data_IF_982144213626
#
_entry.id   IF_982144213626
#
_cell.length_a   1.000
_cell.length_b   1.000
_cell.length_c   1.000
_cell.angle_alpha   90.00
_cell.angle_beta   90.00
_cell.angle_gamma   90.00
#
_symmetry.space_group_name_H-M   'P 1'
#
loop_
_entity.id
_entity.type
_entity.pdbx_description
1 polymer ?
#
# COMPACT_ATOMS: atom_id res chain seq x y z
N UNK A 1 9.89 9.51 -4.68
CA UNK A 1 10.45 9.51 -5.77
C UNK A 1 9.38 10.07 -7.14
N UNK A 2 8.11 10.19 -6.36
CA UNK A 2 7.28 10.36 -7.29
C UNK A 2 6.63 12.11 -7.25
N UNK A 3 7.52 12.65 -6.64
CA UNK A 3 7.40 14.14 -6.99
C UNK A 3 8.40 14.73 -8.15
N UNK A 4 9.62 14.17 -8.69
CA UNK A 4 10.64 14.24 -9.22
C UNK A 4 10.00 14.95 -10.32
N UNK A 5 8.87 14.10 -11.12
CA UNK A 5 8.82 15.33 -12.65
C UNK A 5 8.37 16.43 -12.57
N UNK A 6 7.85 17.81 -10.89
CA UNK A 6 7.46 18.63 -10.54
C UNK A 6 8.60 19.68 -10.41
N UNK A 7 10.04 19.22 -10.55
CA UNK A 7 11.22 19.55 -10.25
C UNK A 7 11.04 19.95 -12.05
N UNK A 8 11.01 19.14 -12.93
CA UNK A 8 11.35 19.88 -14.41
C UNK A 8 9.91 21.05 -14.95
N UNK A 9 9.31 21.37 -13.73
CA UNK A 9 8.62 22.44 -14.18
C UNK A 9 9.20 23.62 -13.53
N UNK A 10 10.11 23.51 -12.33
CA UNK A 10 10.67 24.79 -11.70
C UNK A 10 11.25 25.60 -12.75
N UNK A 11 12.33 25.45 -13.23
CA UNK A 11 12.93 26.39 -14.53
C UNK A 11 13.50 25.42 -15.14
N UNK A 12 13.43 26.34 -16.54
CA UNK A 12 14.25 25.30 -18.31
C UNK A 12 16.24 24.45 -17.44
N UNK A 13 17.05 25.31 -16.50
CA UNK A 13 17.70 24.88 -15.88
C UNK A 13 17.38 23.00 -15.11
N UNK A 14 16.43 23.54 -14.60
CA UNK A 14 16.15 21.82 -13.61
C UNK A 14 15.31 21.22 -14.80
N UNK A 15 15.00 21.34 -15.58
CA UNK A 15 14.15 20.74 -17.44
C UNK A 15 15.24 20.11 -17.66
N UNK A 16 16.29 20.54 -17.68
CA UNK A 16 17.55 20.12 -18.20
C UNK A 16 17.86 19.22 -17.41
N UNK A 17 17.90 19.61 -16.35
CA UNK A 17 18.97 18.59 -15.40
C UNK A 17 18.07 17.18 -15.64
N UNK A 18 16.55 17.06 -14.96
CA UNK A 18 15.82 16.09 -14.75
C UNK A 18 15.71 15.17 -15.80
N UNK A 19 16.08 15.50 -16.71
CA UNK A 19 16.10 14.77 -18.43
C UNK A 19 17.33 14.06 -18.49
N UNK A 20 18.09 13.46 -17.28
CA UNK A 20 19.30 13.40 -17.73
C UNK A 20 19.46 11.58 -17.07
N UNK A 21 19.78 10.74 -18.02
CA UNK A 21 19.79 9.08 -17.80
C UNK A 21 20.37 8.59 -16.09
N UNK A 22 21.58 9.82 -16.06
CA UNK A 22 21.99 9.37 -14.63
C UNK A 22 21.41 9.46 -13.25
N UNK A 23 20.46 10.39 -13.41
CA UNK A 23 19.71 10.48 -12.67
C UNK A 23 18.07 9.68 -12.21
N UNK A 24 17.70 9.53 -13.34
CA UNK A 24 16.99 8.44 -13.89
C UNK A 24 17.26 6.90 -13.39
N UNK A 25 18.88 6.54 -13.52
CA UNK A 25 19.45 5.38 -13.31
C UNK A 25 19.48 5.61 -11.63
N UNK A 26 19.74 6.45 -10.97
CA UNK A 26 19.87 6.67 -9.29
C UNK A 26 18.19 6.90 -8.76
N UNK A 27 17.26 7.10 -9.30
CA UNK A 27 15.99 7.18 -8.91
C UNK A 27 15.47 5.74 -9.46
N UNK A 28 15.61 5.00 -10.23
CA UNK A 28 15.58 3.80 -10.26
C UNK A 28 16.45 2.80 -8.93
N UNK A 29 17.61 2.57 -9.09
CA UNK A 29 18.43 2.15 -7.89
C UNK A 29 17.55 2.52 -6.83
N UNK A 30 16.92 3.48 -5.64
CA UNK A 30 16.40 4.08 -5.14
C UNK A 30 15.17 2.84 -4.80
N UNK A 31 14.11 3.32 -6.06
CA UNK A 31 12.62 2.62 -5.84
C UNK A 31 12.94 0.92 -6.03
N UNK A 32 13.13 0.55 -7.16
CA UNK A 32 13.60 -1.06 -7.41
C UNK A 32 14.26 -1.86 -6.69
N UNK A 33 15.73 -1.27 -6.08
CA UNK A 33 16.39 -2.15 -5.83
C UNK A 33 16.26 -2.62 -4.23
N UNK A 34 15.66 -1.76 -3.48
CA UNK A 34 14.93 -1.95 -1.92
C UNK A 34 13.51 -2.65 -1.97
N UNK A 35 12.90 -2.41 -2.93
CA UNK A 35 11.80 -3.28 -3.23
C UNK A 35 11.87 -4.25 -3.21
N UNK A 36 12.55 -4.99 -4.60
CA UNK A 36 12.49 -6.69 -4.37
C UNK A 36 14.28 -7.35 -4.06
N UNK A 37 13.56 -8.56 -3.90
CA UNK A 37 14.53 -9.41 -3.15
C UNK A 37 15.67 -9.49 -4.14
N UNK A 38 15.52 -9.91 -5.26
CA UNK A 38 17.03 -10.15 -6.65
C UNK A 38 17.77 -8.90 -6.33
N UNK A 39 17.30 -7.71 -5.86
CA UNK A 39 18.36 -6.49 -5.90
C UNK A 39 18.78 -5.92 -7.29
N UNK A 40 18.20 -6.56 -8.34
CA UNK A 40 18.73 -6.09 -10.07
C UNK A 40 17.75 -4.92 -10.97
N UNK A 41 18.57 -4.56 -11.58
CA UNK A 41 17.86 -4.01 -12.17
C UNK A 41 18.73 -4.28 -13.77
N UNK A 42 17.72 -5.03 -14.64
CA UNK A 42 17.25 -5.46 -16.09
C UNK A 42 17.08 -4.09 -17.11
N UNK A 43 17.88 -3.29 -17.13
CA UNK A 43 17.49 -2.10 -18.41
C UNK A 43 16.91 -2.56 -19.64
N UNK A 44 18.39 -3.34 -19.90
CA UNK A 44 18.12 -4.35 -21.47
C UNK A 44 16.65 -4.53 -21.83
N UNK A 45 15.56 -4.70 -21.05
CA UNK A 45 14.22 -4.80 -20.93
C UNK A 45 13.62 -3.91 -21.24
N UNK A 46 13.73 -2.72 -20.98
CA UNK A 46 12.95 -1.28 -21.42
C UNK A 46 14.22 -0.57 -22.43
N UNK A 47 14.72 -1.40 -23.51
CA UNK A 47 15.40 -0.35 -24.48
C UNK A 47 16.81 0.45 -24.11
N UNK A 48 16.96 -0.02 -22.83
CA UNK A 48 18.03 0.67 -22.54
C UNK A 48 18.66 2.02 -21.48
N UNK A 49 16.95 2.35 -21.33
CA UNK A 49 16.62 3.80 -21.12
C UNK A 49 16.03 3.47 -19.53
N UNK A 50 16.37 4.17 -18.82
CA UNK A 50 15.95 4.01 -17.18
C UNK A 50 14.92 4.80 -16.82
N UNK A 51 14.77 5.98 -17.73
CA UNK A 51 13.00 6.82 -17.48
C UNK A 51 12.30 5.66 -18.47
N UNK A 52 12.21 5.03 -19.00
CA UNK A 52 11.12 4.35 -19.49
C UNK A 52 11.19 3.12 -18.76
N UNK A 53 11.95 2.80 -18.13
CA UNK A 53 12.43 1.84 -16.95
C UNK A 53 10.82 1.90 -16.18
N UNK A 54 11.27 3.11 -15.20
CA UNK A 54 10.94 4.13 -14.08
C UNK A 54 9.42 4.42 -14.59
N UNK A 55 8.68 4.41 -15.84
CA UNK A 55 7.36 4.94 -16.44
C UNK A 55 6.68 3.20 -16.43
N UNK A 56 7.36 2.82 -17.09
CA UNK A 56 6.60 1.30 -17.25
C UNK A 56 6.50 0.11 -16.15
N UNK A 57 7.68 -0.03 -15.57
CA UNK A 57 7.94 -1.36 -14.38
C UNK A 57 6.80 -1.03 -13.61
N UNK A 58 5.90 -1.99 -12.84
CA UNK A 58 5.35 -1.60 -11.73
C UNK A 58 6.20 -1.67 -10.52
N UNK A 59 5.53 -0.77 -9.57
CA UNK A 59 6.37 -0.45 -8.43
C UNK A 59 5.15 0.19 -7.51
N UNK A 60 5.69 -0.18 -5.94
CA UNK A 60 4.50 0.82 -4.90
C UNK A 60 4.95 2.12 -4.92
N UNK A 61 4.16 3.29 -5.07
CA UNK A 61 4.63 4.73 -4.40
C UNK A 61 4.86 4.55 -3.35
N UNK A 62 5.75 5.74 -2.86
CA UNK A 62 6.09 5.83 -1.53
C UNK A 62 5.96 7.03 -1.04
N UNK A 63 5.44 8.03 -1.87
CA UNK A 63 5.63 9.55 -1.44
C UNK A 63 3.61 9.42 -1.12
N UNK A 64 3.01 8.90 -0.09
CA UNK A 64 1.26 8.55 0.04
C UNK A 64 1.02 7.23 0.31
N UNK A 65 -0.26 6.90 1.13
CA UNK A 65 -0.95 6.09 1.11
C UNK A 65 -1.97 5.34 0.58
N UNK A 66 -1.73 4.34 0.69
CA UNK A 66 -2.82 3.25 0.18
C UNK A 66 -3.37 3.32 0.98
N UNK A 67 -5.15 3.62 0.80
CA UNK A 67 -6.68 3.64 1.46
C UNK A 67 -7.58 2.99 1.18
N UNK A 68 -7.80 1.63 1.88
CA UNK A 68 -8.96 1.03 1.53
C UNK A 68 -10.44 1.09 2.23
N UNK A 69 -11.18 1.78 2.44
CA UNK A 69 -12.97 1.67 3.35
C UNK A 69 -13.18 0.95 2.63
N UNK A 70 -13.41 0.02 3.81
CA UNK A 70 -14.67 -0.94 4.31
C UNK A 70 -16.28 -0.23 4.82
N UNK A 71 -17.08 -0.73 4.29
CA UNK A 71 -18.81 -0.21 4.92
C UNK A 71 -19.34 -1.13 4.65
N UNK A 72 -19.62 -1.90 5.91
CA UNK A 72 -21.16 -2.69 5.35
C UNK A 72 -22.18 -2.66 6.15
N UNK A 73 -22.96 -2.46 5.92
CA UNK A 73 -24.47 -1.83 6.02
C UNK A 73 -25.14 -3.46 7.01
N UNK A 74 -25.43 -3.57 8.11
CA UNK A 74 -26.05 -4.55 8.87
C UNK A 74 -27.51 -4.35 9.42
N UNK A 75 -28.54 -4.80 8.75
CA UNK A 75 -29.76 -4.96 9.22
C UNK A 75 -29.81 -5.23 11.15
N UNK A 76 -30.59 -4.58 11.80
CA UNK A 76 -30.40 -4.78 13.02
C UNK A 76 -31.52 -6.15 13.22
N UNK A 77 -30.85 -6.95 14.13
CA UNK A 77 -31.88 -8.26 14.77
C UNK A 77 -32.28 -8.00 15.99
N UNK A 78 -33.46 -7.78 15.65
CA UNK A 78 -34.10 -7.10 17.22
C UNK A 78 -34.07 -8.76 18.09
N UNK A 79 -33.80 -8.34 19.37
CA UNK A 79 -34.52 -9.26 20.46
C UNK A 79 -35.31 -8.60 21.25
N UNK A 80 -36.27 -9.00 22.05
CA UNK A 80 -37.03 -8.43 23.18
C UNK A 80 -36.65 -7.16 24.26
N UNK A 81 -35.00 -7.32 24.05
CA UNK A 81 -34.65 -6.42 25.21
C UNK A 81 -33.68 -4.97 24.46
N UNK A 82 -34.09 -4.75 23.10
CA UNK A 82 -33.32 -3.84 22.58
C UNK A 82 -34.23 -2.62 22.34
N UNK A 83 -33.46 -1.48 23.34
CA UNK A 83 -34.00 -0.09 22.59
C UNK A 83 -34.33 0.57 21.66
N UNK A 84 -32.90 -0.15 20.35
CA UNK A 84 -33.16 0.54 19.48
C UNK A 84 -34.68 0.89 17.94
N UNK A 85 -34.76 1.40 18.14
CA UNK A 85 -36.07 2.26 16.66
C UNK A 85 -36.39 1.35 15.62
N UNK A 86 -37.45 1.53 15.43
CA UNK A 86 -37.84 0.43 13.89
C UNK A 86 -37.40 1.24 12.98
N UNK A 87 -36.15 0.39 12.19
CA UNK A 87 -35.56 0.78 11.07
C UNK A 87 -34.16 1.99 11.14
N UNK A 88 -33.66 1.70 12.37
CA UNK A 88 -32.01 1.57 12.41
C UNK A 88 -31.24 0.50 11.67
N UNK A 89 -30.34 1.38 11.27
CA UNK A 89 -29.39 0.53 10.41
C UNK A 89 -27.78 1.12 10.88
N UNK A 90 -27.23 -0.23 11.15
CA UNK A 90 -26.06 -0.57 11.53
C UNK A 90 -25.39 -0.34 10.63
N UNK A 91 -24.34 0.89 10.43
CA UNK A 91 -22.96 1.10 9.50
C UNK A 91 -22.02 0.95 10.09
N UNK A 92 -21.36 -0.22 9.45
CA UNK A 92 -19.77 -0.38 10.21
C UNK A 92 -19.02 -0.03 8.99
N UNK A 93 -18.04 0.85 9.34
CA UNK A 93 -17.30 1.74 8.50
C UNK A 93 -15.68 1.24 8.97
N UNK A 94 -14.54 0.70 8.73
CA UNK A 94 -13.47 0.78 9.10
C UNK A 94 -12.36 0.95 7.13
N UNK A 95 -11.05 1.21 7.75
CA UNK A 95 -10.18 1.76 6.80
C UNK A 95 -9.02 1.06 7.24
N UNK A 96 -8.90 0.57 6.04
CA UNK A 96 -7.23 0.04 6.09
C UNK A 96 -5.80 0.45 5.74
N UNK A 97 -5.15 1.15 5.90
CA UNK A 97 -4.11 1.79 5.74
C UNK A 97 -2.86 0.74 5.60
N UNK A 98 -2.50 1.14 4.40
CA UNK A 98 -0.58 1.08 4.17
C UNK A 98 0.12 2.52 3.78
N UNK A 99 0.88 2.29 4.19
CA UNK A 99 2.01 3.63 4.32
C UNK A 99 3.29 2.82 3.39
N UNK A 100 3.85 3.13 2.25
CA UNK A 100 5.12 2.22 1.97
C UNK A 100 6.16 2.92 1.90
N UNK A 101 7.24 2.62 2.56
CA UNK A 101 8.55 3.43 2.55
C UNK A 101 9.41 2.97 1.41
N UNK A 102 10.75 3.91 1.16
CA UNK A 102 11.55 2.98 0.15
C UNK A 102 13.04 2.14 0.95
N UNK A 103 12.63 2.02 1.70
CA UNK A 103 13.56 1.08 2.74
C UNK A 103 13.00 -0.40 2.86
N UNK A 104 11.72 -0.65 2.32
CA UNK A 104 11.19 -1.68 1.98
C UNK A 104 10.56 -2.29 3.63
N UNK A 105 10.34 -1.07 4.72
CA UNK A 105 8.90 -1.06 5.25
C UNK A 105 7.94 -0.53 5.26
N UNK A 106 6.40 -1.01 5.76
CA UNK A 106 4.85 -0.57 5.44
C UNK A 106 4.75 -0.10 6.79
N UNK A 107 4.15 0.74 7.01
CA UNK A 107 3.29 1.46 8.06
C UNK A 107 1.97 0.45 7.46
N UNK A 108 1.37 -0.48 8.71
CA UNK A 108 -0.06 -1.08 8.34
C UNK A 108 -1.03 -0.59 9.29
N UNK A 109 -2.06 -0.09 9.17
CA UNK A 109 -2.85 0.04 10.08
C UNK A 109 -4.31 -0.25 9.96
N UNK A 110 -4.94 -0.63 10.83
CA UNK A 110 -6.90 -1.23 10.17
C UNK A 110 -7.34 -0.21 11.36
N UNK A 111 -8.17 0.48 11.12
CA UNK A 111 -8.90 1.25 12.10
C UNK A 111 -10.47 1.73 11.61
N UNK A 112 -11.25 2.70 12.93
CA UNK A 112 -12.32 3.24 12.30
C UNK A 112 -11.65 4.77 11.94
N UNK A 113 -11.09 5.29 12.17
CA UNK A 113 -10.46 6.25 12.14
C UNK A 113 -10.57 6.51 10.68
N UNK A 114 -10.85 8.22 10.28
CA UNK A 114 -10.62 8.29 8.64
C UNK A 114 -9.20 9.02 7.99
N UNK A 115 -8.80 9.37 6.99
CA UNK A 115 -7.66 9.32 6.73
C UNK A 115 -6.91 11.00 7.11
N UNK A 116 -7.94 11.49 8.01
CA UNK A 116 -7.47 13.05 8.43
C UNK A 116 -7.40 12.77 9.96
N UNK A 117 -7.44 11.79 10.06
CA UNK A 117 -6.81 11.57 11.84
C UNK A 117 -6.07 10.55 12.19
N UNK A 118 -5.91 9.50 10.46
CA UNK A 118 -5.02 8.88 10.92
C UNK A 118 -3.51 9.57 9.97
N UNK A 119 -3.81 9.72 9.20
CA UNK A 119 -2.29 10.54 8.11
C UNK A 119 -1.42 11.18 9.09
N UNK A 120 -1.90 11.97 10.31
CA UNK A 120 -1.17 12.71 10.98
C UNK A 120 -0.63 11.97 12.23
N UNK A 121 -0.94 10.91 12.32
CA UNK A 121 -0.11 9.82 13.28
C UNK A 121 0.84 8.80 12.64
N UNK A 122 0.53 9.05 11.38
CA UNK A 122 1.51 8.31 10.21
C UNK A 122 2.92 9.12 10.32
N UNK A 123 2.67 10.41 10.26
CA UNK A 123 4.10 11.22 10.41
C UNK A 123 4.18 11.69 11.63
N UNK A 124 3.57 11.63 12.27
CA UNK A 124 4.31 11.24 13.97
C UNK A 124 5.15 10.06 14.07
N UNK A 125 4.57 9.01 13.55
CA UNK A 125 5.22 8.18 14.20
C UNK A 125 7.01 7.59 12.92
N UNK A 126 6.38 8.58 11.71
CA UNK A 126 7.94 8.18 10.49
C UNK A 126 8.19 9.94 11.27
N UNK A 127 8.77 10.54 12.00
CA UNK A 127 8.90 11.44 12.52
C UNK A 127 10.08 11.76 13.65
N UNK A 128 8.99 10.95 14.79
CA UNK A 128 9.35 10.82 16.16
C UNK A 128 9.43 8.99 16.58
N UNK A 129 9.39 8.72 15.81
CA UNK A 129 9.33 7.05 16.13
C UNK A 129 8.49 6.82 17.23
N UNK A 130 7.68 7.55 17.47
CA UNK A 130 6.53 6.57 18.71
C UNK A 130 5.84 6.12 17.97
N UNK A 131 5.44 4.83 18.71
CA UNK A 131 4.43 3.66 18.77
C UNK A 131 2.84 4.01 19.13
N UNK A 132 2.10 3.97 17.51
CA UNK A 132 0.80 4.10 17.62
C UNK A 132 -0.12 2.68 18.28
N UNK A 133 -1.14 2.86 18.72
CA UNK A 133 -1.82 1.71 19.56
C UNK A 133 -2.60 0.93 18.09
N UNK A 134 -2.23 1.34 16.92
CA UNK A 134 -3.54 1.07 15.67
C UNK A 134 -2.80 1.36 14.53
N UNK A 135 -1.21 1.08 14.56
CA UNK A 135 -0.54 0.95 13.81
C UNK A 135 0.94 0.33 13.88
N UNK A 136 1.25 -0.59 12.72
CA UNK A 136 2.17 -1.16 13.34
C UNK A 136 3.53 -0.97 11.95
N UNK A 137 4.78 -1.16 12.53
CA UNK A 137 5.39 -1.43 11.60
C UNK A 137 5.90 -3.32 10.62
N UNK A 138 5.68 -3.19 9.31
CA UNK A 138 5.46 -4.18 8.94
C UNK A 138 6.54 -4.32 7.69
N UNK A 139 7.21 -5.60 7.01
CA UNK A 139 7.72 -5.66 5.86
C UNK A 139 6.43 -5.84 4.57
N UNK A 140 7.62 -5.16 3.75
CA UNK A 140 7.04 -5.60 2.21
C UNK A 140 7.91 -6.05 0.94
N UNK A 141 7.65 -7.00 -0.09
CA UNK A 141 8.53 -7.55 -1.41
C UNK A 141 7.25 -6.92 -2.57
N UNK A 142 7.95 -6.40 -3.43
CA UNK A 142 7.44 -6.81 -4.81
C UNK A 142 8.26 -7.65 -5.92
N UNK A 143 6.97 -8.59 -6.31
CA UNK A 143 7.38 -9.41 -7.08
C UNK A 143 6.78 -8.96 -8.29
N UNK A 144 7.60 -8.56 -9.55
CA UNK A 144 6.50 -8.09 -10.48
C UNK A 144 5.47 -7.21 -10.06
N UNK A 145 4.22 -7.49 -10.18
CA UNK A 145 2.92 -6.76 -10.10
C UNK A 145 2.29 -7.35 -8.82
N UNK A 146 2.88 -8.09 -8.25
CA UNK A 146 2.59 -8.89 -6.90
C UNK A 146 3.56 -8.36 -5.61
N UNK A 147 2.27 -7.60 -4.62
CA UNK A 147 3.26 -6.80 -3.64
C UNK A 147 2.78 -8.15 -2.55
N UNK A 148 4.00 -8.86 -1.52
CA UNK A 148 3.53 -9.40 -0.27
C UNK A 148 4.18 -8.27 0.76
N UNK A 149 3.35 -8.68 1.26
CA UNK A 149 3.45 -8.00 3.10
C UNK A 149 3.10 -8.75 4.01
N UNK A 150 3.99 -8.34 4.97
CA UNK A 150 3.99 -9.38 6.31
C UNK A 150 4.13 -8.22 7.32
N UNK A 151 3.24 -8.74 8.13
CA UNK A 151 2.63 -7.67 9.19
C UNK A 151 2.81 -8.37 10.67
N UNK A 152 3.91 -8.68 11.27
CA UNK A 152 3.75 -9.46 12.93
C UNK A 152 3.18 -8.81 13.78
N UNK A 153 2.20 -9.57 14.23
CA UNK A 153 1.56 -9.54 16.19
C UNK A 153 2.15 -10.16 16.95
N UNK A 154 2.58 -10.14 18.07
CA UNK A 154 2.65 -11.15 19.05
C UNK A 154 2.24 -12.44 19.07
N UNK A 155 0.88 -12.51 18.58
CA UNK A 155 0.09 -13.68 18.58
C UNK A 155 -0.44 -14.15 17.34
N UNK A 156 0.36 -13.50 16.31
CA UNK A 156 -0.09 -13.97 15.16
C UNK A 156 0.53 -13.17 13.92
N UNK A 157 1.43 -13.90 12.55
CA UNK A 157 1.78 -13.02 11.70
C UNK A 157 0.25 -13.33 11.13
N UNK A 158 0.30 -11.72 10.06
CA UNK A 158 -0.53 -11.85 8.80
C UNK A 158 0.49 -11.54 7.66
N UNK A 159 -0.16 -12.03 6.65
CA UNK A 159 0.34 -12.06 5.26
C UNK A 159 -0.44 -11.33 4.24
N UNK A 160 -0.83 -10.12 3.47
CA UNK A 160 -1.54 -9.71 2.45
C UNK A 160 -0.73 -10.02 1.07
N UNK A 161 -1.32 -10.67 0.28
CA UNK A 161 -0.91 -10.64 -1.03
C UNK A 161 -1.65 -9.57 -1.79
N UNK A 162 -1.13 -8.70 -2.42
CA UNK A 162 -1.62 -7.73 -3.21
C UNK A 162 -1.03 -7.46 -4.87
N UNK A 163 -2.60 -7.26 -6.05
CA UNK A 163 -1.39 -7.13 -7.32
C UNK A 163 -1.49 -5.14 -7.31
N UNK A 164 -0.66 -4.68 -7.74
CA UNK A 164 -0.43 -3.41 -8.21
C UNK A 164 -1.24 -3.44 -9.36
N UNK A 165 -2.62 -2.52 -9.53
CA UNK A 165 -3.23 -2.47 -10.82
C UNK A 165 -2.02 -1.50 -11.75
N UNK A 166 -2.32 -1.84 -13.07
CA UNK A 166 -1.89 -0.92 -14.72
C UNK A 166 -3.12 0.31 -14.63
N UNK A 167 -2.46 1.37 -15.13
CA UNK A 167 -3.69 2.47 -15.62
C UNK A 167 -4.75 2.05 -16.45
N UNK A 168 -4.15 0.32 -17.05
CA UNK A 168 -5.46 0.13 -17.63
C UNK A 168 -6.46 -0.41 -17.85
N UNK A 169 -6.46 -0.77 -16.39
CA UNK A 169 -7.55 -1.65 -15.12
C UNK A 169 -8.15 0.02 -14.86
N UNK A 170 -8.92 0.71 -15.62
CA UNK A 170 -9.69 1.60 -15.34
C UNK A 170 -10.53 1.35 -13.81
N UNK A 171 -10.15 1.74 -13.01
CA UNK A 171 -10.45 1.85 -11.57
C UNK A 171 -11.18 3.43 -11.60
N UNK A 172 -12.08 3.35 -11.57
CA UNK A 172 -13.01 4.37 -11.76
C UNK A 172 -12.69 5.82 -10.74
N UNK A 173 -12.28 6.84 -11.31
CA UNK A 173 -11.55 7.77 -10.22
C UNK A 173 -10.03 7.86 -9.90
N UNK A 174 -9.18 6.69 -10.18
CA UNK A 174 -7.90 6.54 -10.20
C UNK A 174 -6.92 7.16 -11.52
N UNK A 175 -6.27 8.35 -11.06
CA UNK A 175 -5.75 9.33 -12.35
C UNK A 175 -3.99 8.55 -12.22
N UNK A 176 -3.17 7.87 -12.86
CA UNK A 176 -1.98 7.60 -13.11
C UNK A 176 -1.48 5.88 -13.01
N UNK A 177 -0.29 5.90 -13.38
CA UNK A 177 0.24 4.10 -13.22
C UNK A 177 0.22 3.35 -11.92
N UNK A 178 0.13 2.19 -11.52
CA UNK A 178 0.46 2.04 -9.99
C UNK A 178 -0.35 2.77 -9.09
N UNK A 179 -1.14 3.11 -9.01
CA UNK A 179 -2.37 4.23 -8.18
C UNK A 179 -3.05 3.47 -6.94
N UNK A 180 -3.32 2.10 -7.86
CA UNK A 180 -4.46 1.47 -7.27
C UNK A 180 -3.69 -0.19 -7.01
N UNK A 181 -4.02 -0.25 -6.09
CA UNK A 181 -3.84 -2.43 -5.42
C UNK A 181 -5.10 -2.86 -5.43
N UNK A 182 -5.38 -4.20 -5.49
CA UNK A 182 -6.26 -4.98 -5.10
C UNK A 182 -5.57 -6.06 -4.31
N UNK A 183 -7.16 -6.69 -3.56
CA UNK A 183 -6.37 -7.67 -2.37
C UNK A 183 -6.18 -9.35 -3.18
N UNK A 184 -5.40 -9.98 -3.53
CA UNK A 184 -5.26 -11.09 -3.71
C UNK A 184 -5.76 -12.14 -2.74
N UNK A 185 -4.60 -12.33 -1.59
CA UNK A 185 -5.01 -13.39 -0.54
C UNK A 185 -4.65 -12.30 0.52
N UNK A 186 -5.52 -12.61 1.99
CA UNK A 186 -5.48 -12.09 3.24
C UNK A 186 -5.16 -13.37 4.14
N UNK A 187 -4.29 -13.54 4.51
CA UNK A 187 -3.68 -14.96 5.32
C UNK A 187 -3.45 -14.42 6.57
N UNK A 188 -3.54 -15.45 8.14
CA UNK A 188 -2.54 -15.73 8.94
C UNK A 188 -2.75 -17.03 9.56
N UNK A 189 -1.35 -16.83 10.14
CA UNK A 189 -0.73 -18.17 10.68
C UNK A 189 -0.02 -17.87 12.40
N UNK A 190 -0.51 -18.22 13.38
CA UNK A 190 0.50 -18.74 14.61
C UNK A 190 1.76 -18.88 14.60
N UNK A 191 2.08 -19.71 13.76
CA UNK A 191 3.20 -20.05 13.64
C UNK A 191 4.29 -19.49 12.35
N UNK A 192 3.36 -18.28 11.59
CA UNK A 192 4.47 -17.73 10.79
C UNK A 192 4.20 -18.29 9.62
N UNK A 193 4.08 -19.73 9.63
CA UNK A 193 4.03 -20.87 8.53
C UNK A 193 3.01 -20.30 7.26
N UNK A 194 2.95 -19.92 5.84
CA UNK A 194 2.06 -19.70 5.25
C UNK A 194 1.98 -20.74 3.92
N UNK A 195 2.84 -21.70 4.37
CA UNK A 195 2.80 -22.64 3.03
C UNK A 195 1.58 -23.38 3.42
N UNK A 196 0.47 -23.50 2.12
CA UNK A 196 -0.71 -24.49 1.87
C UNK A 196 -0.66 -25.65 1.93
N UNK A 197 0.28 -26.28 1.87
CA UNK A 197 0.32 -27.76 2.12
C UNK A 197 0.95 -28.23 3.36
N UNK A 198 1.72 -27.63 4.13
CA UNK A 198 2.46 -27.82 5.35
C UNK A 198 1.87 -26.64 6.88
N UNK A 199 1.54 -26.11 6.28
CA UNK A 199 0.79 -24.67 7.60
C UNK A 199 -0.52 -25.46 8.10
N UNK A 200 -0.64 -25.90 9.67
CA UNK A 200 -1.49 -26.70 9.94
C UNK A 200 -2.13 -25.31 10.80
N UNK A 201 -2.14 -23.88 10.62
CA UNK A 201 -2.77 -22.70 11.71
C UNK A 201 -2.94 -21.74 10.28
N UNK A 202 -2.77 -22.09 9.52
CA UNK A 202 -3.03 -21.19 8.01
C UNK A 202 -5.01 -20.87 8.41
N UNK A 203 -5.22 -19.63 8.33
CA UNK A 203 -6.33 -19.35 8.28
C UNK A 203 -6.45 -17.97 7.25
N UNK A 204 -7.45 -18.37 5.72
CA UNK A 204 -7.74 -17.28 4.96
C UNK A 204 -9.04 -16.93 4.96
N UNK A 205 -9.02 -15.29 5.33
CA UNK A 205 -9.81 -14.70 5.07
C UNK A 205 -10.27 -14.00 3.99
N UNK A 206 -11.83 -13.83 4.08
CA UNK A 206 -12.34 -12.52 2.68
C UNK A 206 -12.05 -11.82 2.76
N UNK A 207 -11.54 -11.85 1.23
CA UNK A 207 -10.75 -10.44 0.27
C UNK A 207 -11.93 -9.43 0.07
N UNK A 208 -11.86 -8.49 0.39
CA UNK A 208 -12.72 -6.81 0.05
C UNK A 208 -12.54 -6.68 -1.63
N UNK A 209 -13.45 -6.47 -2.80
CA UNK A 209 -13.17 -6.65 -3.85
C UNK A 209 -12.93 -5.41 -4.12
N UNK A 210 -13.01 -4.15 -3.43
CA UNK A 210 -12.82 -3.01 -3.75
C UNK A 210 -11.61 -2.76 -3.33
N UNK A 211 -10.48 -2.08 -4.72
CA UNK A 211 -8.93 -1.97 -4.33
C UNK A 211 -8.85 -0.36 -3.36
N UNK A 212 -7.26 -0.75 -3.24
CA UNK A 212 -7.18 0.47 -2.59
C UNK A 212 -6.73 1.72 -3.25
N UNK A 213 -7.10 2.89 -2.88
CA UNK A 213 -6.59 3.95 -3.29
C UNK A 213 -5.63 4.59 -2.77
N UNK A 214 -4.47 4.93 -3.68
CA UNK A 214 -3.54 5.97 -3.32
C UNK A 214 -3.90 7.37 -3.00
N UNK A 215 -3.92 7.86 -1.76
CA UNK A 215 -4.10 9.15 -1.25
C UNK A 215 -2.73 9.73 -1.11
N UNK A 216 -2.52 10.59 -1.77
CA UNK A 216 -1.18 11.89 -1.85
C UNK A 216 -0.90 12.38 -0.57
N UNK A 217 -0.27 12.35 0.27
CA UNK A 217 -0.42 13.52 1.30
C UNK A 217 1.66 13.98 1.46
N UNK A 218 1.43 15.37 1.54
CA UNK A 218 3.17 15.96 1.32
C UNK A 218 3.92 15.99 2.49
N UNK A 219 3.16 15.33 3.28
CA UNK A 219 3.67 15.05 4.54
C UNK A 219 4.43 13.61 4.97
N UNK A 220 3.92 13.36 4.33
CA UNK A 220 4.28 11.79 4.38
C UNK A 220 5.37 11.17 3.14
#
# INVERSE_FOLDING_TARGET
VDAYGIMALVSPHWKAFTRTETVYKKLCERCYLNQSRRKALHVSRFGGSYRKMLETRPRVRTGGVYVLKYSKVKKIQRDMWTEIPVGAILESVYYRYMYFKEDGCVLYALTSAPPHEMLPRFVKMTLTGVKDKSALWARYEVQRHNVTVWASHPWHDVRFELKLLSSDQKVSGVKGVFTAMSFERHMSSVSGNFDEYESTDLVKFDVPTKPFRFLRDWRL
#
